data_IF_143086368497
#
_entry.id   IF_143086368497
#
_cell.length_a   1.000
_cell.length_b   1.000
_cell.length_c   1.000
_cell.angle_alpha   90.00
_cell.angle_beta   90.00
_cell.angle_gamma   90.00
#
_symmetry.space_group_name_H-M   'P 1'
#
loop_
_entity.id
_entity.type
_entity.pdbx_description
1 polymer ?
#
# COMPACT_ATOMS: atom_id res chain seq x y z
N UNK A 1 17.47 7.22 9.28
CA UNK A 1 17.07 6.22 9.50
C UNK A 1 17.38 5.32 8.06
N UNK A 2 17.68 4.22 8.34
CA UNK A 2 18.70 3.46 7.58
C UNK A 2 17.34 2.61 7.01
N UNK A 3 17.50 2.79 5.27
CA UNK A 3 16.42 2.03 4.46
C UNK A 3 17.03 0.10 5.05
N UNK A 4 16.11 -0.21 4.68
CA UNK A 4 16.54 -1.86 4.24
C UNK A 4 17.30 -2.01 3.33
N UNK A 5 18.03 -1.69 2.92
CA UNK A 5 18.65 -1.84 1.96
C UNK A 5 19.82 -2.88 1.71
N UNK A 6 19.89 -3.48 2.45
CA UNK A 6 21.02 -4.57 3.08
C UNK A 6 20.57 -6.04 2.72
N UNK A 7 19.64 -6.51 2.30
CA UNK A 7 19.24 -8.02 1.93
C UNK A 7 20.75 -8.63 1.31
N UNK A 8 21.63 -8.72 1.27
CA UNK A 8 22.29 -9.85 0.13
C UNK A 8 21.83 -10.80 -0.17
N UNK A 9 20.94 -10.99 -1.12
CA UNK A 9 20.88 -12.49 -2.32
C UNK A 9 21.65 -13.35 -1.80
N UNK A 10 20.69 -14.34 -0.87
CA UNK A 10 20.84 -15.77 -0.86
C UNK A 10 20.88 -16.21 -2.37
N UNK A 11 21.95 -16.55 -2.96
CA UNK A 11 21.88 -17.28 -3.91
C UNK A 11 21.05 -18.60 -4.08
N UNK A 12 19.83 -19.00 -4.14
CA UNK A 12 19.24 -20.82 -4.63
C UNK A 12 19.17 -20.33 -6.04
N UNK A 13 19.33 -21.68 -6.72
CA UNK A 13 19.83 -22.52 -7.91
C UNK A 13 18.62 -22.18 -8.93
N UNK A 14 18.33 -21.22 -9.47
CA UNK A 14 17.80 -21.12 -10.67
C UNK A 14 18.10 -22.10 -11.55
N UNK A 15 17.01 -23.07 -10.97
CA UNK A 15 16.41 -23.79 -12.15
C UNK A 15 15.54 -23.14 -13.68
N UNK A 16 16.49 -22.98 -15.02
CA UNK A 16 15.58 -22.64 -15.80
C UNK A 16 14.48 -23.46 -16.50
N UNK A 17 13.19 -22.90 -16.19
CA UNK A 17 12.30 -23.46 -16.90
C UNK A 17 11.71 -22.23 -17.71
N UNK A 18 11.64 -21.74 -19.40
CA UNK A 18 10.78 -20.86 -19.70
C UNK A 18 9.55 -20.63 -19.88
N UNK A 19 9.44 -20.02 -18.61
CA UNK A 19 8.02 -19.97 -18.03
C UNK A 19 7.76 -18.39 -18.30
N UNK A 20 6.69 -18.56 -19.40
CA UNK A 20 5.94 -17.36 -20.32
C UNK A 20 5.91 -16.08 -19.20
N UNK A 21 6.18 -15.05 -18.96
CA UNK A 21 5.64 -14.19 -18.01
C UNK A 21 4.10 -13.99 -18.02
N UNK A 22 3.84 -14.48 -17.12
CA UNK A 22 2.28 -14.83 -16.32
C UNK A 22 1.62 -13.46 -16.23
N UNK A 23 0.83 -13.06 -17.31
CA UNK A 23 -0.18 -12.12 -16.80
C UNK A 23 -0.47 -12.15 -15.38
N UNK A 24 -0.62 -11.16 -14.77
CA UNK A 24 -0.58 -10.65 -13.21
C UNK A 24 -2.24 -10.74 -13.19
N UNK A 25 -2.58 -12.09 -12.56
CA UNK A 25 -3.76 -12.26 -12.36
C UNK A 25 -5.02 -10.89 -11.46
N UNK A 26 -5.80 -10.04 -12.12
CA UNK A 26 -6.12 -9.15 -11.56
C UNK A 26 -7.55 -10.18 -11.16
N UNK A 27 -7.27 -10.38 -9.62
CA UNK A 27 -8.52 -10.53 -8.62
C UNK A 27 -9.40 -10.04 -7.89
N UNK A 28 -10.50 -9.98 -8.39
CA UNK A 28 -11.57 -8.87 -7.94
C UNK A 28 -12.33 -9.43 -6.39
N UNK A 29 -12.13 -8.37 -5.63
CA UNK A 29 -12.28 -8.85 -3.96
C UNK A 29 -13.93 -7.80 -3.65
N UNK A 30 -13.96 -7.16 -4.10
CA UNK A 30 -15.52 -6.18 -4.24
C UNK A 30 -15.94 -6.22 -5.69
N UNK A 31 -16.99 -5.90 -6.38
CA UNK A 31 -17.64 -5.19 -7.12
C UNK A 31 -16.78 -4.01 -7.52
N UNK A 32 -15.45 -4.20 -9.01
CA UNK A 32 -14.96 -2.98 -9.06
C UNK A 32 -13.85 -2.76 -8.39
N UNK A 33 -13.76 -3.66 -7.13
CA UNK A 33 -12.14 -3.46 -6.70
C UNK A 33 -11.42 -4.88 -6.97
N UNK A 34 -9.98 -4.42 -7.75
CA UNK A 34 -9.33 -5.41 -8.43
C UNK A 34 -8.28 -5.70 -7.32
N UNK A 35 -7.42 -6.68 -7.25
CA UNK A 35 -6.29 -6.46 -6.25
C UNK A 35 -5.17 -7.34 -7.22
N UNK A 36 -3.85 -7.27 -7.69
CA UNK A 36 -2.72 -8.43 -7.98
C UNK A 36 -1.73 -8.55 -6.98
N UNK A 37 -1.16 -9.45 -6.73
CA UNK A 37 -0.66 -9.55 -5.91
C UNK A 37 1.48 -9.93 -6.51
N UNK A 38 2.46 -9.21 -6.25
CA UNK A 38 3.77 -9.32 -6.71
C UNK A 38 4.41 -10.31 -6.11
N UNK A 39 5.18 -10.96 -6.68
CA UNK A 39 6.20 -12.48 -6.28
C UNK A 39 6.69 -11.72 -5.00
N UNK A 40 7.53 -10.34 -4.86
CA UNK A 40 8.34 -9.89 -4.23
C UNK A 40 7.45 -9.42 -2.74
N UNK A 41 7.74 -10.01 -1.41
CA UNK A 41 6.67 -9.68 -0.23
C UNK A 41 5.68 -9.71 -0.40
N UNK A 42 4.89 -10.56 -1.46
CA UNK A 42 3.95 -10.76 -1.47
C UNK A 42 2.89 -8.80 -1.84
N UNK A 43 3.31 -7.70 -2.16
CA UNK A 43 3.37 -6.26 -2.62
C UNK A 43 1.79 -6.46 -3.09
N UNK A 44 1.13 -5.57 -2.67
CA UNK A 44 -0.43 -5.84 -3.56
C UNK A 44 -0.31 -4.27 -4.64
N UNK A 45 -0.63 -4.80 -5.44
CA UNK A 45 -1.44 -3.52 -6.27
C UNK A 45 -3.17 -3.98 -6.37
N UNK A 46 -3.45 -2.40 -6.18
CA UNK A 46 -5.17 -2.14 -6.00
C UNK A 46 -5.42 -1.50 -7.43
N UNK A 47 -6.59 -2.17 -8.05
CA UNK A 47 -7.24 -1.56 -9.06
C UNK A 47 -8.75 -0.68 -9.24
N UNK A 48 -9.08 0.35 -8.53
CA UNK A 48 -10.38 0.47 -8.62
C UNK A 48 -11.18 0.63 -9.73
N UNK A 49 -12.25 0.30 -10.11
CA UNK A 49 -12.64 0.74 -11.90
C UNK A 49 -14.34 1.97 -11.26
N UNK A 50 -14.08 2.65 -12.00
CA UNK A 50 -15.53 3.02 -11.80
C UNK A 50 -16.30 2.89 -12.88
N UNK A 51 -18.37 3.42 -12.95
CA UNK A 51 -18.98 2.36 -13.80
C UNK A 51 -18.02 2.79 -15.17
N UNK A 52 -17.57 3.89 -15.41
CA UNK A 52 -17.51 4.58 -17.16
C UNK A 52 -16.18 3.91 -17.33
N UNK A 53 -15.48 2.90 -16.77
CA UNK A 53 -14.07 2.23 -17.03
C UNK A 53 -12.80 3.19 -16.85
N UNK A 54 -13.19 4.28 -15.82
CA UNK A 54 -12.30 5.05 -15.29
C UNK A 54 -11.55 4.23 -14.57
N UNK A 55 -10.25 4.29 -14.30
CA UNK A 55 -9.64 3.34 -13.27
C UNK A 55 -8.96 4.07 -12.20
N UNK A 56 -8.52 3.85 -11.35
CA UNK A 56 -7.48 4.38 -10.20
C UNK A 56 -6.53 2.95 -9.78
N UNK A 57 -5.07 3.02 -9.88
CA UNK A 57 -3.96 2.40 -9.66
C UNK A 57 -3.60 2.75 -8.23
N UNK A 58 -3.45 2.01 -7.22
CA UNK A 58 -2.95 2.08 -5.76
C UNK A 58 -1.86 1.48 -5.93
N UNK A 59 -0.47 1.61 -5.27
CA UNK A 59 0.39 1.08 -5.26
C UNK A 59 0.90 0.09 -6.40
N UNK A 60 1.16 0.27 -7.71
CA UNK A 60 1.31 -0.84 -8.81
C UNK A 60 2.93 -1.30 -8.64
N UNK A 61 3.28 -2.00 -8.28
CA UNK A 61 4.30 -2.84 -7.60
C UNK A 61 4.49 -4.35 -8.47
N UNK A 62 5.83 -4.97 -8.35
CA UNK A 62 7.16 -4.49 -7.94
C UNK A 62 8.24 -4.81 -9.11
N UNK A 63 8.50 -5.33 -9.85
CA UNK A 63 9.58 -5.37 -10.78
C UNK A 63 8.84 -5.06 -12.08
N UNK A 64 9.58 -4.31 -13.09
CA UNK A 64 9.16 -3.81 -14.12
C UNK A 64 8.20 -4.52 -14.81
N UNK A 65 8.41 -6.23 -14.95
CA UNK A 65 7.39 -7.01 -15.36
C UNK A 65 6.43 -7.22 -15.26
N UNK A 66 6.15 -6.93 -13.61
CA UNK A 66 5.05 -7.24 -13.10
C UNK A 66 3.94 -5.64 -12.93
N UNK A 67 4.46 -4.45 -13.24
CA UNK A 67 4.08 -3.13 -13.47
C UNK A 67 3.64 -3.18 -14.74
N UNK A 68 4.47 -3.64 -16.02
CA UNK A 68 3.55 -4.09 -17.41
C UNK A 68 3.08 -4.95 -17.64
N UNK A 69 2.62 -6.00 -16.41
CA UNK A 69 1.30 -7.17 -16.85
C UNK A 69 0.13 -6.23 -16.25
N UNK A 70 0.29 -5.55 -14.86
CA UNK A 70 -0.58 -4.77 -14.40
C UNK A 70 -1.32 -3.90 -15.56
N UNK A 71 -0.52 -3.24 -16.05
CA UNK A 71 -0.91 -2.07 -17.25
C UNK A 71 -1.70 -2.68 -18.59
N UNK A 72 -0.82 -4.03 -18.85
CA UNK A 72 -1.43 -5.18 -19.56
C UNK A 72 -2.93 -5.30 -19.60
N UNK A 73 -3.44 -6.07 -17.83
CA UNK A 73 -4.44 -6.27 -17.59
C UNK A 73 -5.38 -5.20 -17.13
N UNK A 74 -5.29 -3.97 -17.35
CA UNK A 74 -5.95 -2.82 -17.51
C UNK A 74 -6.43 -2.39 -18.73
N UNK A 75 -5.43 -2.73 -19.48
CA UNK A 75 -5.80 -2.21 -20.74
C UNK A 75 -6.41 -3.28 -21.50
N UNK A 76 -5.99 -4.15 -21.11
CA UNK A 76 -6.90 -5.53 -21.73
C UNK A 76 -8.69 -5.88 -21.40
N UNK A 77 -8.68 -5.20 -20.38
CA UNK A 77 -10.28 -5.04 -20.05
C UNK A 77 -11.06 -3.47 -20.49
N UNK A 78 -10.12 -3.25 -21.23
CA UNK A 78 -10.96 -1.57 -21.71
C UNK A 78 -10.76 -0.53 -20.66
N UNK A 79 -10.49 -0.78 -19.59
CA UNK A 79 -10.06 -0.13 -18.59
C UNK A 79 -9.14 1.41 -18.88
N UNK A 80 -9.14 2.65 -18.22
CA UNK A 80 -8.45 3.75 -18.88
C UNK A 80 -7.81 3.67 -17.56
N UNK A 81 -6.84 4.64 -16.74
CA UNK A 81 -6.21 4.87 -15.84
C UNK A 81 -6.39 6.55 -15.90
N UNK A 82 -6.83 6.89 -14.88
CA UNK A 82 -7.06 8.32 -14.87
C UNK A 82 -6.55 8.84 -13.33
N UNK A 83 -5.93 7.79 -12.48
CA UNK A 83 -5.21 8.15 -11.01
C UNK A 83 -4.25 7.33 -10.81
N UNK A 84 -3.67 7.87 -10.36
CA UNK A 84 -2.31 7.03 -9.33
C UNK A 84 -2.95 7.29 -7.73
N UNK A 85 -2.62 6.45 -7.08
CA UNK A 85 -2.27 7.19 -5.31
C UNK A 85 -0.75 5.80 -4.96
N UNK A 86 0.07 6.20 -4.45
CA UNK A 86 1.05 6.14 -3.47
C UNK A 86 0.63 5.90 -2.19
N UNK A 87 0.05 5.06 -1.20
CA UNK A 87 -0.26 4.71 0.06
C UNK A 87 0.93 5.70 1.25
N UNK A 88 1.88 5.62 1.09
CA UNK A 88 3.01 5.47 1.62
C UNK A 88 4.50 6.04 0.94
N UNK A 89 5.16 6.17 1.31
CA UNK A 89 6.78 6.66 0.99
C UNK A 89 7.83 6.06 0.78
N UNK A 90 7.42 4.13 1.15
CA UNK A 90 8.68 3.32 0.52
C UNK A 90 8.57 3.37 -1.03
N UNK A 91 9.57 2.38 -1.49
CA UNK A 91 10.31 2.51 -2.46
C UNK A 91 9.25 1.64 -3.31
N UNK A 92 8.85 0.21 -3.10
CA UNK A 92 7.82 -0.50 -3.20
C UNK A 92 6.39 -0.02 -3.72
N UNK A 93 6.06 1.14 -3.30
CA UNK A 93 4.63 1.89 -3.37
C UNK A 93 4.82 2.69 -4.00
N UNK A 94 5.72 3.37 -4.36
CA UNK A 94 5.76 4.87 -5.55
C UNK A 94 6.12 4.54 -6.70
N UNK A 95 6.23 3.55 -7.54
CA UNK A 95 6.76 3.02 -8.91
C UNK A 95 5.53 3.62 -9.46
N UNK A 96 6.00 3.10 -10.80
CA UNK A 96 5.32 3.76 -12.04
C UNK A 96 5.59 2.98 -13.67
N UNK A 97 4.68 2.84 -14.46
CA UNK A 97 5.53 2.50 -15.59
C UNK A 97 4.55 3.71 -17.13
N UNK A 98 5.06 4.27 -17.46
CA UNK A 98 4.63 4.82 -18.95
C UNK A 98 3.61 4.08 -19.51
N UNK A 99 3.07 2.78 -19.66
CA UNK A 99 2.15 1.96 -19.82
C UNK A 99 0.87 1.76 -19.08
N UNK A 100 0.68 2.29 -17.60
CA UNK A 100 -0.23 2.93 -16.91
C UNK A 100 -0.57 4.42 -17.81
N UNK A 101 0.05 5.28 -18.34
CA UNK A 101 -0.28 6.43 -18.69
C UNK A 101 0.05 7.48 -18.15
N UNK A 102 -0.30 8.68 -18.30
CA UNK A 102 0.51 10.44 -17.64
C UNK A 102 -0.63 10.36 -16.47
N UNK A 103 -1.19 9.16 -16.12
CA UNK A 103 -2.55 10.11 -15.18
C UNK A 103 -1.77 11.00 -14.00
N UNK A 104 -2.17 11.35 -13.26
CA UNK A 104 -1.83 11.71 -11.90
C UNK A 104 -1.97 11.27 -10.82
N UNK A 105 -0.49 10.93 -10.58
CA UNK A 105 -0.34 10.28 -9.10
C UNK A 105 -0.10 11.07 -7.64
N UNK A 106 -1.24 10.51 -6.73
CA UNK A 106 -1.13 11.43 -5.91
C UNK A 106 -0.54 10.72 -4.51
N UNK A 107 -0.32 11.07 -3.33
CA UNK A 107 0.19 10.78 -2.39
C UNK A 107 -0.25 12.00 -1.16
N UNK A 108 -0.65 11.74 -0.16
CA UNK A 108 -0.59 12.98 1.08
C UNK A 108 0.41 13.77 0.73
N UNK A 109 0.01 14.59 1.39
CA UNK A 109 1.30 16.19 0.93
C UNK A 109 2.58 15.97 2.10
N UNK A 110 2.23 14.80 3.30
CA UNK A 110 3.80 14.51 3.89
C UNK A 110 4.23 13.64 3.37
N UNK A 111 3.73 12.16 2.86
CA UNK A 111 3.97 11.24 2.18
C UNK A 111 4.91 11.95 0.33
N UNK A 112 4.00 12.93 -0.05
CA UNK A 112 4.74 13.20 -0.96
C UNK A 112 6.29 14.54 -0.70
N UNK A 113 5.86 14.89 0.21
CA UNK A 113 7.28 15.72 0.95
C UNK A 113 8.40 14.62 1.48
N UNK A 114 7.89 13.75 2.18
CA UNK A 114 8.98 12.45 2.41
C UNK A 114 9.64 11.88 1.06
N UNK A 115 9.31 11.91 0.32
CA UNK A 115 9.40 11.18 -0.72
C UNK A 115 10.33 11.94 -1.83
N UNK A 116 10.15 12.97 -1.74
CA UNK A 116 11.15 14.34 -2.31
C UNK A 116 12.07 14.30 -1.33
N UNK A 117 12.19 14.07 0.17
CA UNK A 117 13.22 14.31 0.55
C UNK A 117 14.18 13.66 0.53
N UNK A 118 13.70 11.99 0.22
CA UNK A 118 14.91 10.66 0.16
C UNK A 118 15.23 11.03 -1.60
N UNK A 119 14.55 12.06 -2.56
CA UNK A 119 15.39 12.15 -4.24
C UNK A 119 16.05 10.89 -4.70
N UNK A 120 17.21 10.88 -4.55
CA UNK A 120 18.35 10.03 -5.23
C UNK A 120 18.34 8.51 -4.69
N UNK A 121 18.27 8.63 -3.38
CA UNK A 121 17.98 7.60 -2.61
C UNK A 121 17.27 6.43 -2.71
N UNK A 122 15.71 7.33 -3.00
CA UNK A 122 14.75 6.23 -3.50
C UNK A 122 15.23 5.17 -4.48
N UNK A 123 15.39 6.59 -5.51
CA UNK A 123 15.67 5.28 -6.85
C UNK A 123 16.43 4.44 -6.96
N UNK A 124 18.16 4.83 -5.93
CA UNK A 124 19.01 3.76 -5.70
C UNK A 124 18.10 2.84 -5.30
N UNK A 125 17.69 2.66 -4.14
CA UNK A 125 16.90 1.36 -3.34
C UNK A 125 16.15 0.75 -4.32
N UNK A 126 15.29 1.81 -4.72
CA UNK A 126 14.59 0.84 -6.07
C UNK A 126 15.05 0.12 -7.22
N UNK A 127 16.09 0.54 -7.73
CA UNK A 127 17.07 -0.13 -8.41
C UNK A 127 17.74 -1.30 -8.11
N UNK A 128 18.18 -1.11 -6.61
CA UNK A 128 19.25 -1.90 -5.79
C UNK A 128 18.10 -3.30 -5.92
N UNK A 129 17.10 -3.33 -5.49
CA UNK A 129 15.74 -4.58 -5.00
C UNK A 129 15.09 -4.77 -6.49
N UNK A 130 14.78 -3.81 -7.31
CA UNK A 130 13.67 -4.24 -8.47
C UNK A 130 14.45 -3.14 -9.75
N UNK A 131 15.63 -3.43 -10.50
CA UNK A 131 16.60 -2.93 -11.48
C UNK A 131 15.26 -2.98 -12.61
N UNK A 132 15.85 -1.03 -13.10
CA UNK A 132 14.89 -1.21 -14.47
C UNK A 132 13.94 -0.31 -14.73
N UNK A 133 13.62 0.33 -13.56
CA UNK A 133 12.46 1.31 -13.46
C UNK A 133 12.73 2.57 -14.18
N UNK A 134 12.41 3.27 -14.94
CA UNK A 134 12.31 4.42 -14.88
C UNK A 134 12.34 5.41 -13.67
N UNK A 135 14.15 6.04 -13.60
CA UNK A 135 13.86 6.85 -12.46
C UNK A 135 13.29 8.08 -12.28
N UNK A 136 12.64 8.45 -13.65
CA UNK A 136 12.03 9.91 -13.66
C UNK A 136 10.68 9.78 -13.18
N UNK A 137 10.00 8.61 -13.35
CA UNK A 137 9.19 7.83 -12.78
C UNK A 137 8.64 7.63 -11.32
N UNK A 138 9.84 6.96 -10.64
CA UNK A 138 9.76 6.18 -9.36
C UNK A 138 9.83 7.61 -8.39
N UNK A 139 8.52 7.89 -7.77
CA UNK A 139 8.52 8.63 -6.34
C UNK A 139 7.68 10.27 -7.14
N UNK A 140 7.78 10.45 -8.70
CA UNK A 140 6.86 11.39 -9.59
C UNK A 140 5.49 11.59 -8.71
N UNK A 141 4.72 12.07 -7.48
CA UNK A 141 4.00 12.08 -6.83
C UNK A 141 3.54 13.68 -6.85
N UNK A 142 2.37 13.47 -7.04
CA UNK A 142 1.18 14.75 -7.38
C UNK A 142 0.91 15.38 -5.31
N UNK A 143 1.15 15.86 -4.50
CA UNK A 143 0.75 16.21 -3.26
C UNK A 143 -0.56 16.71 -3.69
N UNK A 144 -1.53 15.60 -2.53
CA UNK A 144 -2.82 16.18 -2.15
C UNK A 144 -2.79 17.43 -1.49
N UNK A 145 -3.91 18.12 -1.40
CA UNK A 145 -4.05 19.47 -0.01
C UNK A 145 -3.26 18.82 1.35
N UNK A 146 -2.89 19.72 2.22
CA UNK A 146 -2.69 18.75 3.51
C UNK A 146 -4.13 19.03 4.07
N UNK A 147 -3.80 17.86 4.92
CA UNK A 147 -5.80 17.11 5.38
C UNK A 147 -6.66 17.18 4.63
N UNK A 148 -6.44 16.62 3.51
CA UNK A 148 -7.18 16.39 2.31
C UNK A 148 -8.03 14.99 2.49
N UNK A 149 -8.80 14.64 2.92
CA UNK A 149 -9.98 13.07 3.18
C UNK A 149 -10.62 12.37 2.34
N UNK A 150 -10.82 12.85 1.28
CA UNK A 150 -10.74 12.73 -0.64
C UNK A 150 -10.05 12.74 -1.47
N UNK A 151 -9.94 11.71 -2.42
CA UNK A 151 -9.18 11.75 -3.40
C UNK A 151 -9.52 12.68 -4.52
N UNK A 152 -9.25 13.28 -5.53
CA UNK A 152 -10.00 14.02 -6.69
C UNK A 152 -10.30 12.78 -7.54
N UNK A 153 -10.57 11.88 -7.61
CA UNK A 153 -11.04 10.71 -8.17
C UNK A 153 -12.50 9.88 -7.78
N UNK A 154 -12.91 9.71 -9.07
CA UNK A 154 -12.95 9.98 -10.32
C UNK A 154 -13.26 11.61 -10.81
N UNK A 155 -12.51 12.04 -11.59
CA UNK A 155 -12.13 13.09 -12.06
C UNK A 155 -13.50 13.86 -12.36
N UNK A 156 -14.51 14.98 -11.95
CA UNK A 156 -15.79 15.19 -12.32
C UNK A 156 -16.21 15.51 -14.15
N UNK A 157 -16.55 14.91 -14.62
CA UNK A 157 -17.03 14.53 -16.15
C UNK A 157 -17.04 16.40 -16.77
N UNK A 158 -16.49 15.97 -17.88
CA UNK A 158 -16.43 16.80 -19.03
C UNK A 158 -17.77 17.54 -18.91
N UNK A 159 -18.07 18.96 -18.37
CA UNK A 159 -19.85 19.93 -18.51
C UNK A 159 -20.49 19.13 -19.57
N UNK A 160 -20.39 18.62 -20.69
CA UNK A 160 -21.12 18.15 -21.69
C UNK A 160 -21.63 16.36 -21.34
N UNK A 161 -21.15 16.26 -20.64
CA UNK A 161 -21.35 14.83 -19.75
C UNK A 161 -22.19 14.35 -18.44
N UNK A 162 -22.10 15.87 -18.04
CA UNK A 162 -23.03 15.54 -16.36
C UNK A 162 -24.28 14.57 -16.56
N UNK A 163 -25.11 15.30 -17.20
CA UNK A 163 -26.49 14.60 -16.78
C UNK A 163 -26.29 13.00 -16.99
N UNK A 164 -25.60 12.37 -17.62
CA UNK A 164 -25.39 10.84 -17.22
C UNK A 164 -24.58 10.21 -16.33
N UNK A 165 -24.08 11.54 -15.92
CA UNK A 165 -23.31 10.46 -14.39
C UNK A 165 -24.17 10.93 -12.92
N UNK A 166 -24.91 12.04 -13.07
CA UNK A 166 -26.05 12.71 -11.76
C UNK A 166 -25.94 11.13 -11.17
N UNK A 167 -26.73 9.81 -11.69
CA UNK A 167 -27.55 8.79 -11.23
C UNK A 167 -26.32 8.23 -10.33
N UNK A 168 -25.04 8.12 -10.92
CA UNK A 168 -23.83 6.67 -10.58
C UNK A 168 -22.89 7.82 -9.49
N UNK A 169 -23.06 9.26 -9.29
CA UNK A 169 -22.49 10.08 -7.79
C UNK A 169 -23.67 9.88 -6.63
N UNK A 170 -24.68 9.74 -6.60
CA UNK A 170 -25.79 9.69 -6.19
C UNK A 170 -25.47 9.15 -5.35
N UNK A 171 -25.49 7.82 -5.67
CA UNK A 171 -24.76 6.69 -4.55
C UNK A 171 -23.64 6.58 -3.51
N UNK A 172 -22.60 7.43 -3.74
CA UNK A 172 -21.46 7.52 -2.79
C UNK A 172 -20.19 6.62 -2.95
N UNK A 173 -20.34 5.62 -3.61
CA UNK A 173 -19.91 4.76 -3.33
C UNK A 173 -18.88 4.52 -4.11
N UNK A 174 -18.54 5.78 -5.07
CA UNK A 174 -17.06 6.14 -5.99
C UNK A 174 -16.34 7.09 -5.47
N UNK A 175 -16.92 7.70 -3.90
CA UNK A 175 -15.97 8.61 -3.63
C UNK A 175 -14.77 7.66 -2.78
N UNK A 176 -13.82 8.17 -3.00
CA UNK A 176 -12.22 7.49 -1.86
C UNK A 176 -11.96 8.57 -0.91
N UNK A 177 -12.23 7.70 0.00
CA UNK A 177 -12.19 8.93 1.03
C UNK A 177 -10.36 8.46 1.84
N UNK A 178 -9.86 9.23 1.94
CA UNK A 178 -8.27 9.35 2.31
C UNK A 178 -8.45 9.43 3.96
N UNK A 179 -7.30 8.55 4.83
CA UNK A 179 -7.04 8.38 5.96
C UNK A 179 -5.49 8.53 6.28
N UNK A 180 -5.38 9.81 6.17
CA UNK A 180 -3.67 10.35 6.45
C UNK A 180 -3.35 9.73 7.73
N UNK A 181 -2.39 9.44 8.52
CA UNK A 181 -1.38 8.65 9.34
C UNK A 181 -0.30 8.70 9.09
N UNK A 182 0.78 8.64 10.55
CA UNK A 182 2.09 8.52 10.45
C UNK A 182 2.79 7.22 11.11
N UNK A 183 1.76 6.10 11.12
CA UNK A 183 1.95 4.78 12.38
C UNK A 183 2.97 4.08 11.35
N UNK A 184 3.29 3.53 10.31
CA UNK A 184 4.70 2.94 9.29
C UNK A 184 5.55 3.96 9.25
N UNK A 185 5.14 4.78 8.21
CA UNK A 185 5.72 6.04 7.28
C UNK A 185 5.65 7.20 7.32
N UNK A 186 5.83 8.20 7.60
CA UNK A 186 5.20 9.96 7.52
C UNK A 186 4.49 10.04 6.35
N UNK A 187 3.26 10.56 6.57
CA UNK A 187 2.23 10.60 5.81
C UNK A 187 1.55 9.17 4.95
N UNK A 188 1.82 8.48 5.40
CA UNK A 188 1.28 6.93 5.21
C UNK A 188 -0.17 7.24 5.12
N UNK A 189 -1.20 7.00 4.14
CA UNK A 189 -2.88 6.48 4.07
C UNK A 189 -3.33 5.48 3.80
N UNK A 190 -4.50 5.26 4.34
CA UNK A 190 -5.10 4.22 3.89
C UNK A 190 -6.44 4.83 2.90
N UNK A 191 -7.04 4.14 1.95
CA UNK A 191 -8.41 4.24 1.32
C UNK A 191 -9.13 3.74 1.50
N UNK A 192 -10.66 4.15 1.49
CA UNK A 192 -11.55 3.49 2.17
C UNK A 192 -12.64 3.87 0.78
N UNK A 193 -12.76 2.73 0.08
CA UNK A 193 -13.69 2.99 -1.63
C UNK A 193 -14.67 2.17 -1.77
N UNK A 194 -15.80 1.82 -1.99
CA UNK A 194 -16.53 0.57 -2.31
C UNK A 194 -16.60 -0.69 -1.37
N UNK A 195 -16.78 -0.27 0.29
CA UNK A 195 -16.96 -1.45 1.33
C UNK A 195 -15.65 -1.56 1.56
N UNK A 196 -14.26 -1.41 0.69
CA UNK A 196 -12.78 -1.88 0.75
C UNK A 196 -12.31 -1.02 1.49
N UNK A 197 -11.55 -1.05 2.72
CA UNK A 197 -10.16 -0.70 3.18
C UNK A 197 -8.77 -0.93 2.66
N UNK A 198 -8.02 0.01 2.10
CA UNK A 198 -7.00 -0.36 1.47
C UNK A 198 -5.63 0.16 2.30
N UNK A 199 -4.99 -0.91 3.38
CA UNK A 199 -4.70 -0.21 4.18
C UNK A 199 -3.16 0.25 4.17
N UNK A 200 -2.70 -0.24 2.79
CA UNK A 200 -0.83 0.37 3.11
C UNK A 200 -0.33 -0.71 3.85
N UNK A 201 0.35 -0.47 4.58
CA UNK A 201 1.48 -1.49 5.13
C UNK A 201 1.26 -1.93 6.43
N UNK A 202 -0.05 -1.78 6.37
CA UNK A 202 -0.69 -2.32 8.06
C UNK A 202 -1.88 -3.31 7.64
N UNK A 203 -2.38 -3.86 8.53
CA UNK A 203 -3.46 -5.11 9.10
C UNK A 203 -2.98 -6.30 7.68
N UNK A 204 -1.13 -6.47 7.46
CA UNK A 204 -1.01 -7.72 6.87
C UNK A 204 -1.49 -9.00 7.65
N UNK A 205 -1.62 -10.21 6.76
CA UNK A 205 -1.28 -11.41 7.74
C UNK A 205 -0.34 -12.46 7.19
N UNK A 206 0.78 -11.34 6.42
CA UNK A 206 2.23 -12.08 6.66
C UNK A 206 3.47 -10.99 6.92
N UNK A 207 3.05 -9.80 7.27
CA UNK A 207 3.57 -8.81 8.07
C UNK A 207 3.47 -8.37 9.36
N UNK A 208 3.93 -8.14 10.75
CA UNK A 208 3.50 -7.82 11.69
C UNK A 208 3.76 -5.99 11.71
N UNK A 209 2.85 -5.38 11.93
CA UNK A 209 3.43 -3.94 12.77
C UNK A 209 5.00 -3.23 12.54
N UNK A 210 5.14 -2.97 11.62
CA UNK A 210 6.67 -2.11 11.38
C UNK A 210 6.22 -0.92 11.71
N UNK A 211 6.73 -0.56 12.84
CA UNK A 211 5.94 1.11 13.40
C UNK A 211 7.31 2.09 12.80
N UNK A 212 6.80 3.38 12.67
CA UNK A 212 7.91 4.47 12.33
C UNK A 212 9.22 4.46 13.51
N UNK A 213 9.67 4.16 13.53
CA UNK A 213 10.91 4.60 14.79
C UNK A 213 11.33 5.84 14.67
N UNK A 214 11.05 6.29 13.86
CA UNK A 214 11.78 7.62 14.43
C UNK A 214 10.76 8.46 14.23
N UNK A 215 9.26 8.64 15.05
CA UNK A 215 8.67 8.93 15.50
C UNK A 215 8.82 9.68 16.70
N UNK A 216 8.11 10.43 17.32
CA UNK A 216 8.25 10.43 18.97
C UNK A 216 7.84 9.57 19.67
N UNK A 217 6.92 9.00 19.41
CA UNK A 217 5.91 7.79 20.25
C UNK A 217 5.37 6.66 19.18
N UNK A 218 6.26 5.88 18.78
CA UNK A 218 6.14 4.83 17.45
C UNK A 218 4.87 4.25 17.47
N UNK A 219 4.75 3.25 18.51
CA UNK A 219 3.91 2.74 19.10
C UNK A 219 2.19 2.86 19.50
N UNK A 220 2.47 4.24 20.31
CA UNK A 220 1.22 5.10 19.84
C UNK A 220 0.93 5.45 18.89
N UNK A 221 1.43 5.80 18.28
CA UNK A 221 1.17 6.31 16.96
C UNK A 221 0.07 5.56 15.85
N UNK A 222 0.91 4.26 15.70
CA UNK A 222 0.32 2.87 15.25
C UNK A 222 -0.95 2.96 15.55
N UNK A 223 -1.18 2.55 17.33
CA UNK A 223 -2.35 2.44 17.42
C UNK A 223 -3.36 3.50 17.30
N UNK A 224 -3.09 5.13 17.73
CA UNK A 224 -4.08 6.02 17.62
C UNK A 224 -4.39 5.84 15.59
N UNK A 225 -3.80 5.27 14.79
CA UNK A 225 -3.68 5.16 13.27
C UNK A 225 -4.96 3.69 13.28
N UNK A 226 -4.39 2.74 13.90
CA UNK A 226 -5.50 1.45 13.53
C UNK A 226 -6.95 1.97 14.73
N UNK A 227 -7.34 2.90 15.78
CA UNK A 227 -8.17 3.91 15.75
C UNK A 227 -9.18 4.12 14.49
N UNK A 228 -8.01 5.55 14.09
CA UNK A 228 -8.67 6.14 13.15
C UNK A 228 -9.66 5.30 11.93
N UNK A 229 -8.13 4.07 11.90
CA UNK A 229 -8.75 3.13 10.27
C UNK A 229 -10.23 2.45 10.67
N UNK A 230 -10.10 1.64 12.17
CA UNK A 230 -11.22 1.06 12.25
C UNK A 230 -12.72 1.97 12.43
N UNK A 231 -12.31 2.86 12.91
CA UNK A 231 -13.66 4.36 12.62
C UNK A 231 -14.18 4.29 11.54
N UNK A 232 -12.83 4.37 10.38
CA UNK A 232 -13.05 4.78 9.14
C UNK A 232 -13.74 3.12 8.00
N UNK A 233 -13.29 2.14 8.89
CA UNK A 233 -13.89 0.63 8.12
C UNK A 233 -15.04 0.67 8.67
N UNK A 234 -15.64 0.99 9.56
CA UNK A 234 -17.30 0.45 10.36
C UNK A 234 -18.02 -0.04 9.20
N UNK A 235 -18.16 0.17 8.18
CA UNK A 235 -19.30 0.03 7.17
C UNK A 235 -18.22 -0.71 5.67
N UNK A 236 -17.04 -1.36 5.81
CA UNK A 236 -16.56 -2.43 4.96
C UNK A 236 -16.70 -4.06 5.40
N UNK A 237 -16.17 -4.45 4.73
CA UNK A 237 -16.69 -5.93 4.39
C UNK A 237 -15.07 -7.04 4.00
N UNK A 238 -14.05 -5.90 3.15
CA UNK A 238 -13.26 -6.43 2.92
C UNK A 238 -12.05 -5.05 3.04
N UNK A 239 -10.66 -5.65 3.01
CA UNK A 239 -9.67 -4.97 3.36
C UNK A 239 -8.36 -6.04 2.56
N UNK A 240 -7.33 -4.88 1.99
CA UNK A 240 -6.14 -4.78 1.53
C UNK A 240 -5.18 -4.69 2.22
N UNK A 241 -4.00 -4.96 2.06
CA UNK A 241 -2.71 -4.78 2.82
C UNK A 241 -2.00 -4.05 1.93
N UNK A 242 -1.06 -3.71 2.13
CA UNK A 242 -0.14 -3.49 1.53
C UNK A 242 0.72 -4.89 1.04
N UNK A 243 0.85 -5.38 1.37
CA UNK A 243 1.74 -6.79 1.81
C UNK A 243 1.42 -8.02 2.08
N UNK A 244 0.53 -9.39 1.44
CA UNK A 244 -0.11 -10.26 1.97
C UNK A 244 -1.67 -10.62 0.74
N UNK A 245 -2.33 -11.05 1.85
CA UNK A 245 -3.99 -11.40 1.02
C UNK A 245 -4.90 -10.54 1.53
N UNK A 246 -5.90 -10.11 0.95
CA UNK A 246 -7.18 -9.30 1.09
C UNK A 246 -7.96 -10.35 2.09
N UNK A 247 -8.63 -9.71 2.72
CA UNK A 247 -9.51 -10.28 4.00
C UNK A 247 -10.85 -9.95 3.14
N UNK A 248 -11.50 -10.89 3.54
CA UNK A 248 -13.17 -10.57 2.58
C UNK A 248 -13.93 -11.48 4.15
N UNK A 249 -15.02 -10.22 4.16
CA UNK A 249 -15.89 -10.58 5.21
C UNK A 249 -15.60 -9.62 6.57
N UNK A 250 -16.23 -9.46 7.20
CA UNK A 250 -16.75 -8.26 8.52
C UNK A 250 -15.58 -9.20 9.65
N UNK A 251 -15.51 -10.39 9.59
CA UNK A 251 -15.30 -11.30 10.79
C UNK A 251 -13.78 -11.25 10.57
N UNK A 252 -13.33 -11.65 8.98
CA UNK A 252 -11.98 -11.69 8.61
C UNK A 252 -10.94 -10.31 8.96
N UNK A 253 -11.62 -8.87 8.59
CA UNK A 253 -11.19 -7.66 8.94
C UNK A 253 -10.64 -6.96 9.97
N UNK A 254 -11.69 -7.72 10.86
CA UNK A 254 -11.70 -7.75 12.71
C UNK A 254 -10.87 -8.49 13.07
N UNK A 255 -10.62 -9.24 12.55
CA UNK A 255 -9.35 -10.17 12.55
C UNK A 255 -8.11 -9.79 12.82
N UNK A 256 -8.13 -8.89 11.39
CA UNK A 256 -6.60 -8.15 11.10
C UNK A 256 -6.30 -7.22 12.36
N UNK A 257 -7.36 -6.62 12.56
CA UNK A 257 -7.34 -5.44 13.32
C UNK A 257 -7.03 -5.77 15.24
N UNK A 258 -7.44 -7.16 15.27
CA UNK A 258 -6.99 -7.63 16.53
C UNK A 258 -5.51 -8.42 16.67
N UNK A 259 -5.50 -8.70 15.19
CA UNK A 259 -3.94 -9.23 15.72
C UNK A 259 -2.77 -8.31 15.48
N UNK A 260 -2.96 -7.05 14.94
CA UNK A 260 -2.02 -6.19 14.54
C UNK A 260 -1.97 -5.55 16.52
N UNK A 261 -3.28 -5.23 16.99
CA UNK A 261 -3.46 -4.46 18.71
C UNK A 261 -2.58 -5.97 19.68
N UNK A 262 -2.59 -7.23 19.09
CA UNK A 262 -1.94 -8.44 20.19
C UNK A 262 -0.47 -8.21 19.96
N UNK A 263 0.03 -8.23 18.83
CA UNK A 263 1.47 -7.94 18.44
C UNK A 263 2.16 -6.42 18.73
N UNK A 264 1.79 -5.49 19.23
CA UNK A 264 1.69 -4.05 19.60
C UNK A 264 1.87 -4.28 20.84
N UNK A 265 0.56 -5.06 21.82
CA UNK A 265 0.79 -5.16 22.90
C UNK A 265 1.93 -6.14 23.74
N UNK A 266 2.17 -6.91 23.06
CA UNK A 266 3.70 -8.06 22.88
C UNK A 266 5.06 -7.57 22.99
N UNK A 267 5.09 -6.66 21.77
CA UNK A 267 6.20 -5.54 21.08
C UNK A 267 6.34 -4.09 22.66
N UNK A 268 4.77 -3.98 23.12
CA UNK A 268 5.71 -2.72 24.55
C UNK A 268 6.05 -4.12 25.13
N UNK A 269 5.41 -4.79 25.55
CA UNK A 269 5.68 -5.32 26.95
C UNK A 269 7.26 -6.04 26.47
N UNK A 270 7.65 -6.45 25.49
CA UNK A 270 9.03 -6.91 25.00
C UNK A 270 10.01 -5.82 25.24
N UNK A 271 9.63 -4.66 24.51
CA UNK A 271 10.41 -3.27 24.72
C UNK A 271 11.08 -3.06 26.37
N UNK A 272 9.89 -3.30 27.14
CA UNK A 272 10.21 -3.05 28.61
C UNK A 272 11.23 -4.14 29.27
N UNK A 273 10.89 -5.33 28.90
CA UNK A 273 11.16 -6.54 29.63
C UNK A 273 12.09 -7.43 28.61
N UNK A 274 13.17 -7.53 28.76
CA UNK A 274 14.28 -7.47 28.07
C UNK A 274 14.52 -9.35 27.60
N UNK A 275 13.94 -10.17 28.54
CA UNK A 275 14.01 -11.49 28.20
C UNK A 275 12.43 -12.19 28.03
N UNK A 276 11.67 -11.23 27.37
CA UNK A 276 10.17 -11.39 26.90
C UNK A 276 10.30 -11.57 25.10
N UNK A 277 10.09 -12.65 24.94
CA UNK A 277 9.55 -12.86 23.73
C UNK A 277 8.15 -12.75 23.11
N UNK A 278 8.44 -11.98 21.73
CA UNK A 278 7.22 -11.66 20.55
C UNK A 278 6.62 -12.93 20.31
N UNK A 279 5.69 -13.55 20.49
CA UNK A 279 5.31 -14.71 19.59
C UNK A 279 4.19 -14.57 18.67
N UNK A 280 4.69 -14.53 17.42
CA UNK A 280 3.31 -14.01 16.43
C UNK A 280 3.77 -15.12 15.30
N UNK A 281 2.54 -15.56 14.53
CA UNK A 281 3.44 -16.59 13.39
C UNK A 281 3.73 -16.02 12.42
N UNK A 282 3.62 -14.66 11.76
CA UNK A 282 4.21 -13.38 11.13
C UNK A 282 5.51 -13.88 11.21
N UNK A 283 6.36 -14.10 12.32
CA UNK A 283 7.72 -13.40 12.28
C UNK A 283 8.37 -14.69 11.78
N UNK A 284 8.29 -14.93 10.80
CA UNK A 284 8.86 -15.31 9.70
C UNK A 284 10.17 -14.98 8.68
N UNK A 285 11.48 -15.19 8.08
CA UNK A 285 12.14 -14.55 7.50
C UNK A 285 12.36 -13.53 7.22
N UNK A 286 12.21 -12.25 6.44
CA UNK A 286 12.26 -11.21 6.65
C UNK A 286 12.06 -10.32 7.77
N UNK A 287 10.62 -11.07 8.19
CA UNK A 287 10.08 -10.17 8.77
C UNK A 287 10.27 -10.38 10.18
N UNK A 288 10.44 -11.67 10.40
CA UNK A 288 11.85 -12.22 11.90
C UNK A 288 13.10 -10.68 11.81
N UNK A 289 13.30 -10.26 10.89
CA UNK A 289 14.43 -9.61 10.87
C UNK A 289 14.16 -8.17 10.94
N UNK A 290 13.11 -7.50 10.31
CA UNK A 290 12.58 -6.66 10.56
C UNK A 290 12.04 -6.31 12.09
N UNK A 291 11.33 -7.21 12.64
CA UNK A 291 10.91 -7.26 14.31
C UNK A 291 12.27 -6.54 15.25
N UNK A 292 12.81 -7.72 15.05
CA UNK A 292 14.27 -7.45 15.83
C UNK A 292 14.77 -6.11 15.60
N UNK A 293 15.55 -5.73 14.59
CA UNK A 293 15.41 -4.48 14.35
C UNK A 293 14.66 -3.17 14.71
N UNK A 294 13.13 -3.24 14.75
CA UNK A 294 12.50 -2.28 15.05
C UNK A 294 12.27 -2.63 17.09
N UNK A 295 12.63 -3.57 17.35
CA UNK A 295 12.63 -4.01 18.73
C UNK A 295 13.96 -3.08 19.55
N UNK A 296 15.07 -3.71 18.58
CA UNK A 296 16.23 -3.03 19.12
C UNK A 296 16.35 -1.10 19.11
N UNK A 297 16.18 -0.79 18.23
CA UNK A 297 15.78 0.72 17.69
C UNK A 297 14.51 1.44 19.04
N UNK A 298 13.32 0.39 19.49
CA UNK A 298 12.51 0.92 20.65
C UNK A 298 13.33 0.76 21.60
N UNK A 299 14.31 -0.57 21.83
CA UNK A 299 14.46 -0.32 23.11
C UNK A 299 15.88 0.50 23.72
N UNK A 300 16.43 1.40 22.64
CA UNK A 300 17.71 2.39 22.63
C UNK A 300 17.07 3.74 23.01
N UNK A 301 15.20 4.02 23.14
CA UNK A 301 15.14 5.18 23.11
C UNK A 301 14.90 5.72 24.38
#
# INVERSE_FOLDING_TARGET
MDDHAGVRRSTADATTDGEQAHARDLVEVRPGVWVATATIWATTSTVVVAPDGAALVVDPAVTVEEVEALAAAVHGRGWRVTAGFATHPHWDHVLWSRSLGDAPRYATARGADAVRARGADLVTATDAAAPGHDPTLVGALTPLPRGARRLPWPTAPDPGQAEERADAQADGKTDVVVVEHDAHAPGHAALVVRGVLLAGDMLSDVEVPLVDTGSRDPVRTYRGALDALELAARDVDALVPGHGSPAVGRAAVAARFAADRAYLDALEHAVVHTDAVVADDRLTGYVATWHDEQLAALRAR
#
